data_IF_151109121147
#
_entry.id   IF_151109121147
#
_cell.length_a   1.000
_cell.length_b   1.000
_cell.length_c   1.000
_cell.angle_alpha   90.00
_cell.angle_beta   90.00
_cell.angle_gamma   90.00
#
_symmetry.space_group_name_H-M   'P 1'
#
loop_
_entity.id
_entity.type
_entity.pdbx_description
1 polymer ?
#
# COMPACT_ATOMS: atom_id res chain seq x y z
N UNK A 1 -6.35 18.60 8.17
CA UNK A 1 -5.30 17.66 8.63
C UNK A 1 -4.98 16.30 8.09
N UNK A 2 -4.22 16.13 7.28
CA UNK A 2 -3.96 14.91 6.81
C UNK A 2 -3.20 14.09 7.89
N UNK A 3 -3.24 12.44 8.01
CA UNK A 3 -2.63 11.76 8.63
C UNK A 3 -2.15 11.14 7.36
N UNK A 4 -0.62 10.69 7.37
CA UNK A 4 0.77 9.84 6.71
C UNK A 4 0.81 8.64 7.81
N UNK A 5 0.01 7.69 8.06
CA UNK A 5 0.24 6.79 8.80
C UNK A 5 1.06 5.66 7.83
N UNK A 6 1.94 5.14 8.54
CA UNK A 6 2.97 4.15 7.86
C UNK A 6 2.06 2.74 8.65
N UNK A 7 1.87 2.09 7.99
CA UNK A 7 0.99 0.55 8.32
C UNK A 7 2.37 -0.79 9.08
N UNK A 8 2.63 -0.43 9.73
CA UNK A 8 3.88 -1.31 10.13
C UNK A 8 3.36 -2.23 10.94
N UNK A 9 2.42 -2.90 10.56
CA UNK A 9 2.10 -4.19 11.17
C UNK A 9 2.98 -5.65 11.58
N UNK A 10 3.92 -5.91 9.91
CA UNK A 10 4.36 -7.18 9.78
C UNK A 10 5.64 -6.43 10.16
N UNK A 11 6.05 -7.05 11.06
CA UNK A 11 8.47 -6.91 11.21
C UNK A 11 9.28 -7.50 10.23
N UNK A 12 8.89 -8.35 9.77
CA UNK A 12 9.20 -9.15 7.96
C UNK A 12 9.48 -8.36 7.13
N UNK A 13 8.37 -7.86 7.04
CA UNK A 13 8.12 -7.06 5.27
C UNK A 13 8.74 -5.60 5.63
N UNK A 14 8.86 -4.96 6.79
CA UNK A 14 9.39 -3.87 6.89
C UNK A 14 10.65 -3.98 6.80
N UNK A 15 11.07 -2.93 6.00
CA UNK A 15 12.54 -2.72 5.77
C UNK A 15 13.11 -1.19 6.60
N UNK A 16 14.15 -0.90 7.49
CA UNK A 16 13.86 0.64 7.82
C UNK A 16 14.79 1.65 6.44
N UNK A 17 15.06 0.95 5.27
CA UNK A 17 15.39 1.81 4.29
C UNK A 17 14.02 2.64 3.68
N UNK A 18 13.25 1.96 4.21
CA UNK A 18 11.34 2.64 3.25
C UNK A 18 11.13 2.89 3.92
N UNK A 19 11.55 3.04 5.32
CA UNK A 19 11.00 3.87 6.33
C UNK A 19 11.71 4.87 6.45
N UNK A 20 12.74 5.07 6.12
CA UNK A 20 13.62 6.71 6.26
C UNK A 20 13.57 7.36 5.01
N UNK A 21 13.40 6.77 3.81
CA UNK A 21 13.03 7.91 2.64
C UNK A 21 11.28 8.15 2.71
N UNK A 22 10.76 8.13 3.74
CA UNK A 22 9.48 8.81 3.64
C UNK A 22 9.56 9.85 4.36
N UNK A 23 9.63 11.42 4.28
CA UNK A 23 9.62 12.40 5.38
C UNK A 23 8.61 12.93 5.46
N UNK A 24 7.58 12.16 5.53
CA UNK A 24 6.32 12.85 6.27
C UNK A 24 5.62 11.68 6.70
N UNK A 25 6.36 10.79 7.31
CA UNK A 25 5.36 10.34 8.08
C UNK A 25 4.75 10.90 9.56
N UNK A 26 3.97 10.66 9.36
CA UNK A 26 3.52 11.50 11.21
C UNK A 26 3.10 10.22 12.16
N UNK A 27 2.30 9.16 12.01
CA UNK A 27 2.19 8.55 12.83
C UNK A 27 2.69 6.81 12.17
N UNK A 28 2.70 5.92 13.05
CA UNK A 28 2.93 4.41 12.84
C UNK A 28 1.94 3.92 13.34
N UNK A 29 1.24 2.37 12.75
CA UNK A 29 0.10 1.69 13.06
C UNK A 29 1.20 1.11 14.63
N UNK A 30 2.74 0.85 14.64
CA UNK A 30 3.09 0.31 16.02
C UNK A 30 2.96 1.14 17.14
N UNK A 31 2.83 1.90 17.04
CA UNK A 31 2.61 3.56 17.87
C UNK A 31 1.18 3.13 18.80
N UNK A 32 0.47 2.67 18.48
CA UNK A 32 -0.79 1.87 18.73
C UNK A 32 -0.47 0.50 19.18
N UNK A 33 0.05 -0.46 19.21
CA UNK A 33 0.03 -1.68 19.73
C UNK A 33 -0.50 -2.01 21.01
N UNK A 34 0.02 -0.99 21.96
CA UNK A 34 -0.78 -1.55 23.56
C UNK A 34 -1.75 -0.78 23.77
N UNK A 35 -2.67 -0.21 23.08
CA UNK A 35 -3.87 0.03 22.61
C UNK A 35 -4.89 -0.91 21.97
N UNK A 36 -4.08 -1.78 20.82
CA UNK A 36 -4.94 -2.60 20.20
C UNK A 36 -4.51 -4.36 21.16
N UNK A 37 -3.52 -4.18 22.29
CA UNK A 37 -3.41 -5.29 23.05
C UNK A 37 -4.75 -5.09 23.78
N UNK A 38 -4.82 -3.78 24.25
CA UNK A 38 -5.66 -3.90 25.52
C UNK A 38 -7.30 -4.30 24.55
N UNK A 39 -7.53 -3.56 23.60
CA UNK A 39 -8.53 -3.99 23.14
C UNK A 39 -8.98 -5.16 22.61
N UNK A 40 -7.94 -6.45 22.38
CA UNK A 40 -7.86 -7.45 22.01
C UNK A 40 -8.16 -8.45 23.49
N UNK A 41 -7.58 -7.59 24.53
CA UNK A 41 -8.24 -8.35 25.96
C UNK A 41 -9.34 -8.24 25.98
N UNK A 42 -10.01 -7.08 25.44
CA UNK A 42 -11.56 -6.48 26.01
C UNK A 42 -12.43 -7.33 24.84
N UNK A 43 -11.70 -8.03 23.75
CA UNK A 43 -12.84 -8.25 22.86
C UNK A 43 -12.54 -9.93 23.39
N UNK A 44 -11.56 -10.62 24.19
CA UNK A 44 -11.52 -11.67 24.67
C UNK A 44 -12.97 -11.45 25.77
N UNK A 45 -13.00 -10.91 26.48
CA UNK A 45 -13.36 -10.82 27.95
C UNK A 45 -15.08 -10.49 27.39
N UNK A 46 -15.51 -9.85 26.45
CA UNK A 46 -16.61 -10.05 25.88
C UNK A 46 -17.42 -11.60 24.99
N UNK A 47 -16.52 -12.20 24.88
CA UNK A 47 -16.66 -13.39 24.49
C UNK A 47 -16.48 -13.15 22.92
N UNK A 48 -15.81 -12.35 22.03
CA UNK A 48 -15.75 -12.48 20.72
C UNK A 48 -14.25 -12.05 20.17
N UNK A 49 -13.59 -12.65 21.02
CA UNK A 49 -12.20 -13.38 20.34
C UNK A 49 -11.80 -14.61 21.24
N UNK A 50 -11.08 -15.43 20.84
CA UNK A 50 -10.58 -16.74 20.86
C UNK A 50 -8.99 -17.27 20.92
N UNK A 51 -8.30 -17.93 21.38
CA UNK A 51 -6.98 -18.46 21.42
C UNK A 51 -7.49 -19.95 20.41
N UNK A 52 -6.52 -19.70 19.11
CA UNK A 52 -6.86 -20.91 18.08
C UNK A 52 -5.46 -21.40 18.38
N UNK A 53 -5.48 -22.88 18.30
CA UNK A 53 -4.02 -23.80 18.27
C UNK A 53 -4.03 -24.26 17.25
N UNK A 54 -4.85 -24.40 15.88
CA UNK A 54 -5.28 -24.97 14.69
C UNK A 54 -3.55 -24.35 13.92
N UNK A 55 -3.21 -25.02 13.13
CA UNK A 55 -1.85 -24.81 12.16
C UNK A 55 -2.58 -23.94 11.12
N UNK A 56 -2.00 -22.91 10.09
CA UNK A 56 -2.54 -22.54 8.75
C UNK A 56 -2.95 -23.66 8.16
N UNK A 57 -2.54 -24.56 7.72
CA UNK A 57 -3.34 -25.41 7.31
C UNK A 57 -4.23 -25.91 7.42
N UNK A 58 -4.65 -26.68 8.52
CA UNK A 58 -6.09 -26.78 9.09
C UNK A 58 -6.82 -25.45 9.50
N UNK A 59 -6.75 -24.18 9.60
CA UNK A 59 -7.35 -23.00 9.32
C UNK A 59 -8.11 -22.67 7.81
N UNK A 60 -6.97 -22.85 6.77
CA UNK A 60 -7.53 -22.98 5.73
C UNK A 60 -8.56 -24.02 5.42
N UNK A 61 -8.04 -24.93 5.75
CA UNK A 61 -8.98 -26.13 5.95
C UNK A 61 -10.56 -25.96 6.29
N UNK A 62 -10.79 -25.39 7.90
CA UNK A 62 -11.82 -25.08 8.70
C UNK A 62 -12.71 -24.07 7.88
N UNK A 63 -12.15 -23.05 7.24
CA UNK A 63 -12.42 -21.77 6.64
C UNK A 63 -13.15 -22.05 5.60
N UNK A 64 -12.52 -22.98 4.51
CA UNK A 64 -12.91 -23.92 3.49
C UNK A 64 -14.40 -24.60 3.41
N UNK A 65 -14.11 -25.58 4.38
CA UNK A 65 -15.28 -26.29 5.28
C UNK A 65 -16.28 -25.61 5.87
N UNK A 66 -15.93 -24.17 6.25
CA UNK A 66 -16.90 -23.25 6.95
C UNK A 66 -17.25 -23.86 8.38
N UNK A 67 -15.88 -24.12 8.77
CA UNK A 67 -16.08 -24.95 10.20
C UNK A 67 -15.85 -24.67 11.56
N UNK A 68 -16.58 -23.89 12.55
CA UNK A 68 -15.87 -23.73 13.74
C UNK A 68 -14.70 -24.76 14.19
N UNK A 69 -13.60 -23.98 14.68
CA UNK A 69 -12.63 -24.31 14.79
C UNK A 69 -12.80 -25.18 16.34
N UNK A 70 -12.25 -26.66 16.02
CA UNK A 70 -12.53 -26.95 18.02
C UNK A 70 -12.15 -26.53 19.15
N UNK A 71 -11.44 -25.42 18.97
CA UNK A 71 -11.34 -23.83 20.10
C UNK A 71 -11.91 -22.89 20.10
N UNK A 72 -12.88 -22.61 19.58
CA UNK A 72 -13.87 -21.52 19.40
C UNK A 72 -14.57 -21.38 20.37
N UNK A 73 -14.96 -22.53 21.64
CA UNK A 73 -15.75 -22.16 22.42
C UNK A 73 -15.20 -22.75 23.83
N UNK A 74 -14.22 -22.42 23.50
CA UNK A 74 -13.18 -22.35 25.14
C UNK A 74 -13.52 -21.20 25.87
N UNK A 75 -13.16 -21.56 27.62
CA UNK A 75 -13.87 -20.22 28.04
C UNK A 75 -12.43 -18.98 28.20
N UNK A 76 -13.54 -18.40 28.60
CA UNK A 76 -12.70 -16.77 28.43
C UNK A 76 -11.60 -16.96 28.88
N UNK A 77 -11.43 -17.09 30.68
CA UNK A 77 -11.04 -17.38 31.11
C UNK A 77 -9.04 -17.62 30.50
N UNK A 78 -9.47 -19.13 30.12
CA UNK A 78 -8.80 -19.79 29.09
C UNK A 78 -7.75 -18.99 27.62
N UNK A 79 -8.48 -18.36 27.13
CA UNK A 79 -8.23 -17.74 26.28
C UNK A 79 -7.44 -16.05 26.55
N UNK A 80 -8.08 -15.97 27.46
CA UNK A 80 -7.04 -14.69 28.21
C UNK A 80 -5.64 -15.23 28.69
N UNK A 81 -5.84 -16.22 29.45
CA UNK A 81 -4.47 -16.64 30.14
C UNK A 81 -3.43 -16.68 28.67
N UNK A 82 -4.24 -17.97 27.93
CA UNK A 82 -3.34 -18.16 26.59
C UNK A 82 -2.81 -17.08 26.17
N UNK A 83 -3.59 -15.68 25.69
CA UNK A 83 -3.18 -14.86 24.86
C UNK A 83 -1.92 -13.97 25.83
N UNK A 84 -1.95 -13.88 26.96
CA UNK A 84 -0.78 -13.24 27.54
C UNK A 84 0.51 -14.34 28.12
N UNK A 85 -0.03 -15.87 27.56
CA UNK A 85 0.89 -16.77 27.45
C UNK A 85 2.03 -16.27 25.92
N UNK A 86 0.61 -16.12 25.30
CA UNK A 86 1.83 -15.42 23.53
C UNK A 86 2.27 -14.07 23.38
N UNK A 87 2.10 -13.42 24.67
CA UNK A 87 2.78 -12.49 25.05
C UNK A 87 4.06 -12.33 25.87
N UNK A 88 4.39 -13.34 26.33
CA UNK A 88 4.97 -13.72 27.34
C UNK A 88 6.47 -15.02 26.55
N UNK A 89 6.18 -14.90 25.27
CA UNK A 89 6.89 -15.99 24.75
C UNK A 89 6.78 -17.85 25.01
N UNK A 90 5.78 -17.88 26.06
CA UNK A 90 5.56 -19.25 26.25
C UNK A 90 4.77 -20.45 25.17
N UNK A 91 4.47 -19.85 24.43
CA UNK A 91 3.91 -20.41 22.92
C UNK A 91 4.65 -20.28 21.93
N UNK A 92 5.67 -21.14 21.30
CA UNK A 92 6.15 -20.92 19.91
C UNK A 92 5.56 -20.20 19.04
N UNK A 93 6.39 -19.64 17.31
CA UNK A 93 5.99 -19.61 16.45
C UNK A 93 4.69 -20.42 16.14
N UNK A 94 3.68 -19.75 15.37
CA UNK A 94 2.59 -20.29 14.66
C UNK A 94 1.83 -21.90 15.40
N UNK A 95 2.43 -21.64 16.74
CA UNK A 95 1.36 -22.71 17.40
C UNK A 95 0.52 -22.05 17.95
N UNK A 96 0.00 -20.85 18.18
CA UNK A 96 -0.81 -19.99 18.39
C UNK A 96 -1.58 -18.79 17.73
N UNK A 97 -3.11 -18.50 17.65
CA UNK A 97 -3.27 -17.26 16.95
C UNK A 97 -4.55 -16.35 17.85
N UNK A 98 -4.65 -15.21 17.90
CA UNK A 98 -6.04 -14.97 18.59
C UNK A 98 -6.70 -14.67 17.73
N UNK A 99 -7.93 -15.26 17.47
CA UNK A 99 -9.16 -15.38 16.24
C UNK A 99 -10.13 -14.54 16.91
N UNK A 100 -10.90 -13.80 15.64
CA UNK A 100 -12.07 -13.37 16.24
C UNK A 100 -13.26 -14.21 16.10
N UNK A 101 -13.98 -14.26 16.77
CA UNK A 101 -15.29 -15.22 17.18
C UNK A 101 -16.29 -14.43 16.37
N UNK A 102 -16.70 -14.50 14.89
CA UNK A 102 -17.41 -13.95 14.23
C UNK A 102 -18.32 -14.97 13.76
N UNK A 103 -18.39 -15.05 12.28
CA UNK A 103 -19.84 -15.94 11.47
C UNK A 103 -19.54 -16.79 10.38
N UNK A 104 -18.73 -18.34 10.79
CA UNK A 104 -18.45 -19.05 10.12
C UNK A 104 -19.25 -19.58 9.14
N UNK A 105 -20.36 -19.39 9.27
CA UNK A 105 -21.54 -19.42 8.22
C UNK A 105 -22.06 -18.43 6.98
N UNK A 106 -21.48 -17.16 7.32
CA UNK A 106 -21.57 -15.66 6.49
C UNK A 106 -21.24 -16.12 5.31
N UNK A 107 -21.70 -15.12 3.84
CA UNK A 107 -21.24 -15.39 2.77
C UNK A 107 -20.37 -14.31 2.46
N UNK A 108 -19.91 -13.46 3.09
CA UNK A 108 -18.99 -13.09 3.73
C UNK A 108 -17.44 -13.36 4.22
N UNK A 109 -16.82 -14.26 3.42
CA UNK A 109 -15.34 -14.74 3.68
C UNK A 109 -14.61 -13.80 4.81
N UNK A 110 -14.76 -12.62 4.70
CA UNK A 110 -13.93 -11.98 6.04
C UNK A 110 -14.61 -12.24 7.41
N UNK A 111 -16.10 -12.83 7.36
CA UNK A 111 -16.35 -13.25 8.65
C UNK A 111 -16.17 -14.58 9.30
N UNK A 112 -14.81 -15.26 8.48
CA UNK A 112 -15.04 -16.39 8.46
C UNK A 112 -13.84 -16.52 9.66
N UNK A 113 -14.36 -16.00 11.04
CA UNK A 113 -13.22 -16.07 12.17
C UNK A 113 -11.83 -15.32 12.02
N UNK A 114 -11.72 -14.02 11.67
CA UNK A 114 -10.06 -13.65 10.97
C UNK A 114 -9.41 -13.80 12.53
N UNK A 115 -7.95 -13.93 11.90
CA UNK A 115 -6.93 -13.78 12.91
C UNK A 115 -7.08 -12.01 13.38
N UNK A 116 -6.81 -12.27 14.48
CA UNK A 116 -6.58 -10.89 15.01
C UNK A 116 -5.04 -10.50 15.75
N UNK A 117 -4.03 -11.57 16.03
CA UNK A 117 -2.49 -11.74 16.17
C UNK A 117 -2.19 -12.93 16.09
N UNK A 118 -0.80 -12.84 15.58
CA UNK A 118 0.07 -13.68 15.54
C UNK A 118 1.74 -13.94 16.08
N UNK A 119 1.71 -14.87 16.51
CA UNK A 119 3.17 -15.00 17.44
C UNK A 119 4.36 -14.75 16.21
N UNK A 120 5.14 -13.86 16.58
CA UNK A 120 6.64 -13.38 15.52
C UNK A 120 7.99 -12.75 16.69
N UNK A 121 9.10 -13.74 16.95
CA UNK A 121 9.53 -12.99 17.45
C UNK A 121 10.49 -12.68 16.69
N UNK A 122 10.60 -12.35 15.55
CA UNK A 122 11.57 -11.36 14.91
C UNK A 122 10.97 -9.60 15.69
N UNK A 123 12.15 -8.99 16.02
CA UNK A 123 12.03 -7.38 15.98
C UNK A 123 11.69 -6.71 15.35
N UNK A 124 11.02 -5.78 15.78
CA UNK A 124 10.19 -4.44 14.82
C UNK A 124 10.53 -3.60 14.37
N UNK A 125 10.82 -3.26 13.37
CA UNK A 125 12.07 -2.16 13.40
C UNK A 125 11.82 -0.67 13.53
N UNK A 126 10.25 -0.32 13.89
CA UNK A 126 9.66 0.92 15.13
C UNK A 126 9.73 0.42 16.09
N UNK A 127 8.91 -0.33 16.94
CA UNK A 127 8.14 -0.95 17.96
C UNK A 127 9.76 -1.49 18.71
N UNK A 128 10.85 -1.76 18.18
CA UNK A 128 11.99 -2.77 18.66
C UNK A 128 11.78 -4.24 19.37
N UNK A 129 11.96 -4.58 20.03
CA UNK A 129 11.85 -6.67 20.74
C UNK A 129 11.08 -6.32 22.20
N UNK A 130 9.93 -5.34 22.20
CA UNK A 130 8.78 -5.00 22.83
C UNK A 130 8.05 -6.33 23.06
N UNK A 131 7.60 -6.40 21.70
CA UNK A 131 6.50 -7.36 20.86
C UNK A 131 6.45 -8.36 20.60
N UNK A 132 6.43 -9.75 20.88
CA UNK A 132 6.53 -10.86 19.93
C UNK A 132 5.09 -11.55 19.56
N UNK A 133 3.89 -10.74 19.79
CA UNK A 133 2.79 -11.32 19.24
C UNK A 133 2.49 -9.78 18.19
N UNK A 134 1.79 -9.48 17.12
CA UNK A 134 1.56 -8.59 16.64
C UNK A 134 0.14 -8.67 16.06
N UNK A 135 -0.05 -7.76 15.62
CA UNK A 135 -1.65 -7.48 15.11
C UNK A 135 -1.99 -7.81 13.53
N UNK A 136 -2.59 -8.43 13.26
CA UNK A 136 -3.17 -8.45 11.23
C UNK A 136 -3.58 -7.08 10.76
N UNK A 137 -3.50 -6.89 9.69
CA UNK A 137 -4.01 -5.65 9.24
C UNK A 137 -5.45 -5.33 9.50
N UNK A 138 -6.44 -6.61 9.29
CA UNK A 138 -7.84 -6.18 9.47
C UNK A 138 -8.62 -5.76 10.95
N UNK A 139 -7.38 -6.26 12.26
CA UNK A 139 -7.73 -5.77 13.25
C UNK A 139 -7.15 -4.46 13.66
N UNK A 140 -6.00 -4.56 12.84
CA UNK A 140 -5.55 -3.14 13.36
C UNK A 140 -5.54 -1.76 12.49
N UNK A 141 -6.60 -1.89 11.64
CA UNK A 141 -6.82 -0.82 10.31
C UNK A 141 -8.16 -0.21 10.82
N UNK A 142 -8.86 -0.63 11.37
CA UNK A 142 -10.49 -0.16 11.75
C UNK A 142 -9.73 0.23 12.91
N UNK A 143 -9.35 0.18 14.17
CA UNK A 143 -9.02 0.76 14.89
C UNK A 143 -8.36 1.89 15.61
N UNK A 144 -6.97 1.82 14.11
CA UNK A 144 -6.06 2.75 14.52
C UNK A 144 -7.04 4.07 13.75
N UNK A 145 -7.81 4.05 12.57
CA UNK A 145 -8.33 4.93 12.12
C UNK A 145 -9.57 5.74 13.57
N UNK A 146 -10.13 4.82 14.25
CA UNK A 146 -10.83 4.86 15.16
C UNK A 146 -10.53 5.97 16.07
N UNK A 147 -9.20 5.54 16.75
CA UNK A 147 -8.19 6.24 17.53
C UNK A 147 -8.02 7.81 17.19
N UNK A 148 -7.34 7.82 16.08
CA UNK A 148 -7.19 8.48 14.99
C UNK A 148 -8.04 10.09 14.77
N UNK A 149 -9.45 9.12 15.06
CA UNK A 149 -10.89 10.02 14.84
C UNK A 149 -10.96 10.62 13.13
N UNK A 150 -10.31 9.50 12.41
CA UNK A 150 -10.96 9.42 10.64
C UNK A 150 -11.76 9.58 10.61
N UNK A 151 -12.03 10.93 9.77
CA UNK A 151 -13.25 10.45 9.45
C UNK A 151 -14.27 10.00 8.49
N UNK A 152 -13.13 9.54 7.16
CA UNK A 152 -13.81 8.94 5.99
C UNK A 152 -12.60 8.23 5.90
N UNK A 153 -12.60 7.19 5.48
CA UNK A 153 -12.04 5.68 5.43
C UNK A 153 -12.31 4.91 3.65
N UNK A 154 -11.67 4.98 2.57
CA UNK A 154 -11.83 4.66 1.49
C UNK A 154 -11.56 3.11 1.00
N UNK A 155 -11.93 2.20 1.13
CA UNK A 155 -12.08 0.95 1.30
C UNK A 155 -11.67 0.41 -0.77
N UNK A 156 -10.71 -0.05 -0.84
CA UNK A 156 -10.70 -0.33 -2.41
C UNK A 156 -10.75 -2.21 -2.06
N UNK A 157 -12.06 -2.45 -2.62
CA UNK A 157 -12.13 -3.86 -2.59
C UNK A 157 -12.35 -5.42 -3.09
N UNK A 158 -10.86 -5.03 -4.44
CA UNK A 158 -11.06 -6.03 -5.09
C UNK A 158 -9.25 -6.12 -5.47
N UNK A 159 -8.68 -5.80 -4.86
CA UNK A 159 -6.82 -6.14 -4.71
C UNK A 159 -6.95 -7.17 -4.37
N UNK A 160 -6.10 -7.54 -4.74
CA UNK A 160 -5.55 -8.96 -4.29
C UNK A 160 -4.33 -9.18 -3.43
N UNK A 161 -3.31 -8.07 -3.57
CA UNK A 161 -2.14 -7.56 -3.20
C UNK A 161 -2.71 -6.61 -1.89
N UNK A 162 -1.97 -7.02 -0.18
CA UNK A 162 -2.54 -5.18 0.47
C UNK A 162 -2.01 -4.07 0.10
N UNK A 163 -0.63 -3.80 -0.36
CA UNK A 163 0.05 -2.30 -0.72
C UNK A 163 0.47 -2.39 -2.18
N UNK A 164 0.40 -1.87 -3.78
CA UNK A 164 1.09 -1.56 -4.44
C UNK A 164 2.23 -0.61 -4.97
N UNK A 165 2.78 -0.52 -5.36
CA UNK A 165 4.09 0.51 -5.07
C UNK A 165 3.62 1.27 -6.57
N UNK A 166 3.01 2.68 -6.62
CA UNK A 166 2.54 3.36 -7.75
C UNK A 166 3.83 4.66 -7.94
N UNK A 167 3.81 4.82 -8.95
CA UNK A 167 4.69 6.14 -9.26
C UNK A 167 4.15 7.43 -9.79
N UNK A 168 4.17 7.77 -8.61
CA UNK A 168 3.81 9.88 -8.38
C UNK A 168 4.46 10.55 -9.19
N UNK A 169 3.87 11.53 -9.43
CA UNK A 169 5.10 12.55 -10.24
C UNK A 169 4.82 13.85 -9.08
N UNK A 170 6.10 14.03 -8.85
CA UNK A 170 5.91 15.41 -7.86
C UNK A 170 5.54 16.24 -8.31
N UNK A 171 5.57 16.92 -9.27
CA UNK A 171 4.50 17.77 -10.13
C UNK A 171 4.60 17.75 -11.13
N UNK A 172 2.98 17.94 -11.75
CA UNK A 172 2.29 17.74 -13.21
C UNK A 172 3.42 17.34 -14.38
N UNK A 173 4.17 17.98 -14.70
CA UNK A 173 5.15 18.06 -15.70
C UNK A 173 5.97 17.24 -15.14
N UNK A 174 6.22 16.63 -14.53
CA UNK A 174 7.35 15.83 -14.39
C UNK A 174 8.20 14.54 -15.05
N UNK A 175 9.45 14.87 -15.51
CA UNK A 175 10.37 13.76 -16.67
C UNK A 175 9.49 12.86 -16.27
N UNK A 176 9.61 11.61 -17.60
CA UNK A 176 8.94 10.46 -16.96
C UNK A 176 9.67 9.34 -17.38
N UNK A 177 11.11 9.55 -17.25
CA UNK A 177 12.23 9.24 -17.40
C UNK A 177 13.29 9.33 -16.21
N UNK A 178 13.15 9.99 -15.59
CA UNK A 178 13.70 10.93 -14.26
C UNK A 178 12.78 9.77 -12.85
N UNK A 179 13.49 9.53 -12.52
CA UNK A 179 13.36 8.49 -10.99
C UNK A 179 13.27 9.11 -9.88
N UNK A 180 14.28 10.05 -9.95
CA UNK A 180 13.36 11.43 -8.79
C UNK A 180 12.54 11.91 -9.28
N UNK A 181 11.69 11.77 -9.69
CA UNK A 181 10.93 12.34 -10.09
C UNK A 181 9.72 12.35 -9.63
N UNK A 182 10.05 10.96 -9.44
CA UNK A 182 8.61 9.95 -9.28
C UNK A 182 9.10 9.96 -7.65
N UNK A 183 7.79 9.36 -6.91
CA UNK A 183 7.69 9.13 -5.76
C UNK A 183 6.98 8.33 -5.21
N UNK A 184 7.52 7.14 -4.82
CA UNK A 184 6.56 5.71 -4.94
C UNK A 184 5.22 6.22 -3.59
N UNK A 185 3.95 6.04 -3.90
CA UNK A 185 2.85 6.27 -3.47
C UNK A 185 1.99 4.72 -3.09
N UNK A 186 2.14 4.34 -1.94
CA UNK A 186 1.36 3.14 -1.55
C UNK A 186 0.02 3.46 -2.24
N UNK A 187 -0.24 2.65 -3.14
CA UNK A 187 -1.69 1.98 -3.14
C UNK A 187 -2.41 0.66 -2.58
N UNK A 188 -2.92 1.04 -1.76
CA UNK A 188 -3.67 0.09 -0.42
C UNK A 188 -4.87 -0.22 -0.99
N UNK A 189 -5.36 -1.37 -0.30
CA UNK A 189 -7.08 -1.71 -0.06
C UNK A 189 -7.82 -0.74 0.36
N UNK A 190 -6.93 0.14 0.59
CA UNK A 190 -7.60 1.50 1.81
C UNK A 190 -6.85 2.95 1.55
N UNK A 191 -7.78 3.99 0.87
CA UNK A 191 -7.36 5.18 0.34
C UNK A 191 -7.75 6.34 1.15
N UNK A 192 -7.54 7.67 0.86
CA UNK A 192 -8.00 8.39 1.43
C UNK A 192 -8.55 10.12 0.75
N UNK A 193 -9.70 10.07 0.38
CA UNK A 193 -10.08 11.34 -0.02
C UNK A 193 -10.62 12.58 0.30
N UNK A 194 -10.53 13.58 -0.06
CA UNK A 194 -10.91 14.55 0.47
C UNK A 194 -12.70 14.34 0.78
N UNK A 195 -12.90 15.24 1.53
CA UNK A 195 -15.05 15.86 2.18
C UNK A 195 -15.59 16.12 0.55
N UNK A 196 -14.36 17.38 0.13
CA UNK A 196 -15.23 17.49 -1.00
C UNK A 196 -15.48 16.91 -2.34
N UNK A 197 -14.11 15.92 -2.24
CA UNK A 197 -14.55 15.09 -3.76
C UNK A 197 -15.54 13.84 -3.35
N UNK A 198 -16.01 13.76 -2.28
CA UNK A 198 -17.35 12.79 -2.72
C UNK A 198 -18.58 13.83 -2.23
N UNK A 199 -19.89 13.49 -2.92
CA UNK A 199 -21.22 13.75 -2.63
C UNK A 199 -22.58 12.87 -2.81
N UNK A 200 -23.17 12.53 -1.84
CA UNK A 200 -24.53 11.92 -1.82
C UNK A 200 -25.00 12.09 -3.59
N UNK A 201 -25.12 13.51 -3.85
CA UNK A 201 -25.87 13.69 -5.06
C UNK A 201 -25.15 14.23 -6.06
N UNK A 202 -25.06 13.56 -7.15
CA UNK A 202 -24.02 14.04 -8.55
C UNK A 202 -24.47 14.90 -9.11
N UNK A 203 -24.13 15.99 -9.59
CA UNK A 203 -24.08 17.13 -10.58
C UNK A 203 -23.08 17.62 -11.63
N UNK A 204 -23.90 18.24 -12.81
CA UNK A 204 -23.15 18.67 -13.99
C UNK A 204 -21.90 19.10 -13.91
N UNK A 205 -21.59 19.69 -13.45
CA UNK A 205 -20.31 20.72 -12.22
C UNK A 205 -19.72 20.24 -11.47
N UNK A 206 -19.68 18.75 -11.30
CA UNK A 206 -19.08 18.40 -10.04
C UNK A 206 -18.26 17.02 -10.63
N UNK A 207 -17.18 17.14 -10.16
CA UNK A 207 -15.96 16.13 -10.85
C UNK A 207 -15.50 14.99 -9.71
N UNK A 208 -15.97 15.29 -8.54
CA UNK A 208 -15.50 14.78 -7.43
C UNK A 208 -16.54 13.18 -7.81
N UNK A 209 -16.61 12.18 -6.84
CA UNK A 209 -17.01 11.08 -6.54
C UNK A 209 -18.35 10.97 -5.87
N UNK A 210 -19.27 9.70 -6.43
CA UNK A 210 -20.68 10.06 -6.12
C UNK A 210 -21.10 8.74 -6.26
N UNK A 211 -22.30 8.24 -5.77
CA UNK A 211 -22.67 6.76 -5.94
C UNK A 211 -23.16 6.86 -7.24
N UNK A 212 -22.50 5.45 -7.88
CA UNK A 212 -22.87 4.70 -9.25
C UNK A 212 -21.79 5.62 -10.20
N UNK A 213 -21.12 6.86 -9.64
CA UNK A 213 -19.76 7.75 -10.44
C UNK A 213 -18.51 6.63 -10.59
N UNK A 214 -18.17 7.12 -11.42
CA UNK A 214 -16.80 6.52 -11.58
C UNK A 214 -15.93 8.10 -11.79
N UNK A 215 -14.33 7.94 -11.23
CA UNK A 215 -13.29 8.90 -11.01
C UNK A 215 -12.31 8.43 -10.70
N UNK A 216 -11.21 9.24 -12.22
CA UNK A 216 -9.54 8.59 -11.90
C UNK A 216 -8.85 9.11 -10.14
N UNK A 217 -8.27 8.49 -9.88
CA UNK A 217 -7.60 8.59 -8.84
C UNK A 217 -6.00 8.91 -9.30
N UNK A 218 -5.91 10.23 -8.78
CA UNK A 218 -4.37 10.61 -9.70
C UNK A 218 -3.33 9.72 -8.94
N UNK A 219 -2.19 9.42 -10.03
CA UNK A 219 -1.33 8.67 -9.97
C UNK A 219 -1.67 6.80 -10.18
N UNK A 220 -2.63 6.64 -9.86
CA UNK A 220 -3.60 5.34 -9.90
C UNK A 220 -4.95 5.07 -10.66
N UNK A 221 -5.88 4.21 -10.41
CA UNK A 221 -6.99 3.74 -11.13
C UNK A 221 -7.93 4.24 -11.37
N UNK A 222 -8.99 4.39 -12.37
CA UNK A 222 -10.23 4.86 -11.93
C UNK A 222 -10.65 4.10 -11.06
N UNK A 223 -11.83 4.30 -9.97
CA UNK A 223 -12.35 4.25 -8.96
C UNK A 223 -13.60 4.09 -9.11
N UNK A 224 -15.12 3.66 -8.94
CA UNK A 224 -16.54 3.70 -8.88
C UNK A 224 -17.13 2.86 -7.66
N UNK A 225 -17.90 4.25 -7.26
CA UNK A 225 -18.62 4.02 -5.68
C UNK A 225 -19.44 3.21 -6.05
N UNK A 226 -19.61 1.86 -5.38
CA UNK A 226 -20.47 1.08 -5.23
C UNK A 226 -21.47 1.15 -3.86
N UNK A 227 -20.82 2.12 -3.12
CA UNK A 227 -21.82 1.94 -1.55
C UNK A 227 -21.36 2.84 -0.65
N UNK A 228 -21.91 3.26 0.31
CA UNK A 228 -21.65 4.26 0.89
C UNK A 228 -22.44 3.98 2.52
N UNK A 229 -21.17 3.60 3.18
CA UNK A 229 -21.85 3.87 4.56
C UNK A 229 -22.01 4.97 5.37
N UNK A 230 -23.01 5.00 6.04
CA UNK A 230 -23.04 6.09 7.21
C UNK A 230 -23.51 6.13 8.60
N UNK A 231 -22.82 6.58 9.46
CA UNK A 231 -22.49 6.19 11.32
C UNK A 231 -24.43 6.97 11.66
N UNK A 232 -24.30 6.49 12.83
CA UNK A 232 -25.31 6.41 13.67
C UNK A 232 -26.54 7.83 13.25
N UNK A 233 -25.04 9.28 13.06
CA UNK A 233 -26.22 10.26 12.91
C UNK A 233 -25.96 10.27 11.55
N UNK A 234 -27.43 10.61 10.72
CA UNK A 234 -28.05 9.87 9.84
C UNK A 234 -27.84 10.84 7.98
N UNK A 235 -26.21 11.37 8.76
CA UNK A 235 -26.18 12.08 7.64
C UNK A 235 -24.39 12.10 7.83
N UNK A 236 -23.51 11.32 7.96
CA UNK A 236 -21.83 11.31 8.41
C UNK A 236 -21.68 10.33 7.61
N UNK A 237 -20.75 10.37 6.59
CA UNK A 237 -20.76 9.19 5.53
C UNK A 237 -19.14 8.92 6.47
N UNK A 238 -19.23 8.23 6.67
CA UNK A 238 -17.88 7.05 7.55
C UNK A 238 -17.31 6.47 6.56
N UNK A 239 -17.74 5.27 5.73
CA UNK A 239 -17.03 4.80 4.75
C UNK A 239 -17.37 4.83 3.17
N UNK A 240 -16.63 4.70 1.68
CA UNK A 240 -17.29 4.26 1.10
C UNK A 240 -16.67 3.68 0.27
N UNK A 241 -17.20 2.10 -0.41
CA UNK A 241 -16.60 0.92 -0.84
C UNK A 241 -16.89 1.96 -2.45
N UNK A 242 -15.52 1.02 -3.14
CA UNK A 242 -15.33 1.38 -4.35
C UNK A 242 -14.62 -0.15 -5.21
N UNK A 243 -15.13 0.08 -6.40
CA UNK A 243 -14.33 -1.05 -7.16
C UNK A 243 -13.30 0.25 -8.06
N UNK A 244 -12.16 -0.68 -8.07
CA UNK A 244 -11.18 -0.32 -9.30
C UNK A 244 -10.69 -0.50 -10.69
N UNK A 245 -10.55 -0.37 -11.49
CA UNK A 245 -10.68 -0.54 -12.87
C UNK A 245 -9.36 -1.29 -13.28
N UNK A 246 -8.38 -2.41 -12.92
CA UNK A 246 -7.35 -2.39 -13.45
C UNK A 246 -7.14 -2.66 -15.26
N UNK A 247 -8.12 -2.77 -15.64
CA UNK A 247 -7.76 -2.70 -17.45
C UNK A 247 -7.87 -1.56 -18.00
N UNK A 248 -8.47 -0.55 -17.08
CA UNK A 248 -8.53 0.95 -18.10
C UNK A 248 -7.45 2.04 -17.73
N UNK A 249 -6.37 1.44 -18.10
CA UNK A 249 -5.46 2.91 -17.92
C UNK A 249 -5.11 3.14 -20.02
N UNK A 250 -5.33 2.57 -20.85
CA UNK A 250 -5.28 3.02 -22.35
C UNK A 250 -3.83 2.81 -22.25
N UNK A 251 -3.27 2.58 -23.56
CA UNK A 251 -3.45 1.28 -24.17
C UNK A 251 -2.01 0.17 -24.10
N UNK A 252 -2.47 -0.83 -24.38
CA UNK A 252 -1.19 -2.22 -24.38
C UNK A 252 -0.09 -1.95 -24.84
N UNK A 253 1.10 -1.86 -23.75
CA UNK A 253 2.62 -1.68 -24.41
C UNK A 253 3.66 -2.44 -23.13
N UNK A 254 2.76 -3.08 -22.36
CA UNK A 254 3.46 -3.37 -21.01
C UNK A 254 4.42 -5.09 -21.11
N UNK A 255 5.26 -5.12 -21.14
CA UNK A 255 6.44 -6.32 -21.33
C UNK A 255 5.93 -7.52 -19.94
N UNK A 256 5.21 -6.71 -19.11
CA UNK A 256 5.11 -7.74 -18.06
C UNK A 256 3.45 -8.70 -18.24
N UNK A 257 3.16 -8.33 -19.34
CA UNK A 257 1.79 -9.17 -19.93
C UNK A 257 2.38 -10.30 -20.43
N UNK A 258 3.62 -10.14 -20.97
CA UNK A 258 4.52 -11.82 -22.13
C UNK A 258 5.03 -12.62 -20.66
N UNK A 259 3.99 -13.35 -19.97
CA UNK A 259 3.89 -14.29 -18.93
C UNK A 259 5.31 -15.25 -19.54
N UNK A 260 6.74 -14.69 -18.71
CA UNK A 260 7.91 -15.35 -18.88
C UNK A 260 8.98 -15.04 -19.85
N UNK A 261 8.40 -14.52 -20.93
CA UNK A 261 8.57 -13.54 -22.49
C UNK A 261 9.27 -12.31 -22.22
N UNK A 262 8.94 -11.53 -20.97
CA UNK A 262 9.02 -9.75 -20.97
C UNK A 262 10.98 -9.60 -21.62
N UNK A 263 11.39 -10.40 -21.03
CA UNK A 263 13.06 -9.93 -21.39
C UNK A 263 13.33 -10.36 -23.21
N UNK A 264 12.55 -10.54 -24.19
CA UNK A 264 12.25 -11.17 -25.22
C UNK A 264 11.70 -9.50 -25.96
N UNK A 265 11.26 -8.71 -25.28
CA UNK A 265 10.65 -8.08 -25.93
C UNK A 265 11.37 -6.33 -25.28
N UNK A 266 12.39 -6.87 -25.12
CA UNK A 266 13.35 -5.66 -24.51
C UNK A 266 14.17 -4.76 -25.89
N UNK A 267 13.84 -3.47 -25.80
CA UNK A 267 14.43 -2.91 -27.05
C UNK A 267 15.68 -2.78 -27.09
N UNK A 268 16.67 -3.62 -27.87
CA UNK A 268 18.04 -4.00 -27.87
C UNK A 268 18.70 -2.47 -28.52
N UNK A 269 17.94 -1.33 -28.95
CA UNK A 269 18.39 -0.27 -29.29
C UNK A 269 17.70 0.75 -27.58
N UNK A 270 17.97 0.23 -26.24
CA UNK A 270 17.55 1.57 -25.31
C UNK A 270 18.71 2.28 -24.89
N UNK A 271 19.71 1.99 -25.16
CA UNK A 271 20.82 2.38 -25.33
C UNK A 271 21.86 2.61 -26.22
N UNK A 272 22.43 3.56 -26.96
CA UNK A 272 23.24 3.75 -27.85
C UNK A 272 23.69 4.79 -27.18
N UNK A 273 25.56 3.78 -26.92
CA UNK A 273 26.35 5.23 -27.01
C UNK A 273 27.47 5.42 -27.95
N UNK A 274 27.33 7.05 -28.06
CA UNK A 274 28.21 7.58 -29.31
C UNK A 274 29.37 7.93 -28.36
N UNK A 275 30.34 7.71 -28.79
CA UNK A 275 32.09 7.97 -28.22
C UNK A 275 32.75 8.97 -29.54
N UNK A 276 33.50 9.68 -28.74
CA UNK A 276 34.67 10.90 -29.65
C UNK A 276 33.12 11.72 -30.42
N UNK A 277 32.19 11.98 -29.90
CA UNK A 277 31.26 13.11 -30.33
C UNK A 277 32.05 14.61 -29.84
N UNK A 278 31.71 15.58 -30.77
CA UNK A 278 32.60 17.10 -30.68
C UNK A 278 30.94 18.00 -30.71
N UNK A 279 31.53 18.31 -29.96
CA UNK A 279 30.15 19.61 -28.84
C UNK A 279 31.56 21.39 -28.89
N UNK A 280 30.56 22.02 -29.18
CA UNK A 280 31.05 23.37 -28.94
C UNK A 280 32.01 23.94 -27.53
N UNK A 281 33.24 24.58 -27.94
CA UNK A 281 33.41 24.70 -26.65
C UNK A 281 33.10 25.74 -25.07
N UNK A 282 31.92 26.01 -25.36
CA UNK A 282 31.26 26.80 -24.32
C UNK A 282 30.81 25.65 -23.54
N UNK A 283 30.50 24.18 -23.54
CA UNK A 283 30.59 23.32 -22.99
C UNK A 283 30.79 22.74 -21.95
N UNK A 284 32.52 22.98 -22.47
CA UNK A 284 33.59 22.70 -21.15
C UNK A 284 33.38 22.78 -19.68
N UNK A 285 32.56 24.14 -19.52
CA UNK A 285 32.38 24.27 -17.53
C UNK A 285 31.35 23.58 -17.51
N UNK A 286 30.33 22.81 -17.95
CA UNK A 286 29.02 22.09 -17.81
C UNK A 286 29.31 21.41 -16.56
N UNK A 287 28.23 21.48 -15.50
CA UNK A 287 28.51 20.66 -14.72
C UNK A 287 27.47 19.73 -14.80
N UNK A 288 27.37 18.47 -13.69
CA UNK A 288 26.86 17.24 -13.39
C UNK A 288 25.38 17.65 -13.06
N UNK A 289 24.55 17.42 -13.67
CA UNK A 289 22.98 18.01 -13.76
C UNK A 289 22.45 18.99 -14.65
N UNK A 290 23.59 19.84 -15.16
CA UNK A 290 23.22 20.60 -16.13
C UNK A 290 22.40 20.36 -17.10
N UNK A 291 21.83 20.93 -17.71
CA UNK A 291 20.57 20.36 -19.23
C UNK A 291 20.52 21.45 -20.01
N UNK A 292 20.95 20.53 -21.56
CA UNK A 292 21.06 21.78 -22.96
C UNK A 292 20.49 20.95 -23.92
N UNK A 293 19.73 21.79 -24.72
CA UNK A 293 19.33 21.98 -26.45
C UNK A 293 20.29 21.40 -26.94
N UNK A 294 20.59 20.35 -27.40
CA UNK A 294 21.54 20.50 -28.39
C UNK A 294 20.36 20.37 -29.79
N UNK A 295 20.98 21.76 -30.88
CA UNK A 295 20.48 21.99 -31.79
C UNK A 295 19.78 20.55 -32.78
N UNK A 296 18.72 20.42 -32.87
CA UNK A 296 18.47 19.67 -33.91
C UNK A 296 18.40 18.00 -33.50
N UNK A 297 19.14 17.74 -32.13
CA UNK A 297 19.32 16.50 -32.01
C UNK A 297 18.15 16.00 -30.69
N UNK A 298 17.82 17.08 -29.72
CA UNK A 298 17.63 16.85 -28.52
C UNK A 298 18.19 17.61 -27.05
N UNK A 299 17.31 17.38 -26.23
CA UNK A 299 17.85 17.84 -24.78
C UNK A 299 18.72 16.88 -24.28
N UNK A 300 19.87 16.62 -23.34
CA UNK A 300 20.86 16.61 -23.02
C UNK A 300 21.22 16.83 -21.74
N UNK A 301 21.17 15.85 -20.87
CA UNK A 301 21.91 16.42 -19.08
C UNK A 301 23.40 15.82 -18.87
N UNK A 302 24.20 16.53 -18.20
CA UNK A 302 25.46 16.44 -18.07
C UNK A 302 25.40 14.82 -17.21
N UNK A 303 26.06 13.89 -17.14
CA UNK A 303 25.84 12.60 -16.46
C UNK A 303 26.81 12.58 -15.63
N UNK A 304 26.48 11.87 -14.53
CA UNK A 304 27.37 12.08 -13.23
C UNK A 304 28.83 11.33 -13.37
N UNK A 305 28.85 10.66 -15.11
CA UNK A 305 30.12 9.77 -15.08
C UNK A 305 30.97 10.71 -15.47
N UNK A 306 30.33 11.84 -16.25
CA UNK A 306 31.45 13.14 -16.56
C UNK A 306 32.92 13.20 -15.59
N UNK A 307 34.21 13.71 -16.25
CA UNK A 307 35.12 13.63 -15.37
C UNK A 307 35.69 15.35 -15.94
N UNK A 308 36.41 16.28 -15.35
CA UNK A 308 37.50 16.86 -15.53
C UNK A 308 38.15 16.71 -16.86
N UNK A 309 37.78 17.14 -18.39
CA UNK A 309 38.46 16.60 -19.83
C UNK A 309 37.82 15.42 -20.41
N UNK A 310 36.50 14.94 -19.73
CA UNK A 310 35.82 14.21 -20.55
C UNK A 310 34.06 14.15 -19.56
N UNK A 311 33.50 15.09 -21.02
CA UNK A 311 32.05 15.20 -20.52
C UNK A 311 31.49 14.37 -21.09
N UNK A 312 30.09 13.79 -20.32
CA UNK A 312 29.23 12.65 -20.78
C UNK A 312 27.89 12.96 -20.53
N UNK A 313 26.83 13.02 -21.94
CA UNK A 313 25.59 13.59 -21.92
C UNK A 313 25.09 12.32 -22.18
N UNK A 314 23.86 12.55 -21.36
CA UNK A 314 22.53 11.65 -21.52
C UNK A 314 21.38 12.47 -22.33
N UNK A 315 21.24 11.50 -23.76
CA UNK A 315 19.89 12.34 -24.44
C UNK A 315 18.74 11.93 -23.24
N UNK A 316 18.23 12.95 -22.39
CA UNK A 316 16.81 13.15 -21.93
C UNK A 316 15.49 12.58 -22.88
N UNK A 317 15.41 13.09 -23.93
CA UNK A 317 14.26 13.39 -25.10
C UNK A 317 14.55 14.02 -26.30
N UNK A 318 14.75 13.32 -27.52
CA UNK A 318 14.32 14.27 -28.66
C UNK A 318 13.12 14.74 -28.97
N UNK A 319 13.59 16.11 -30.23
CA UNK A 319 12.92 17.39 -30.06
C UNK A 319 11.73 16.87 -30.48
N UNK A 320 11.42 15.90 -31.06
CA UNK A 320 9.89 15.48 -31.56
C UNK A 320 9.59 14.27 -31.01
N UNK A 321 8.43 13.53 -30.81
CA UNK A 321 8.20 12.04 -30.79
C UNK A 321 8.47 11.18 -32.70
N UNK A 322 8.92 10.14 -32.20
CA UNK A 322 9.61 9.67 -33.32
C UNK A 322 8.23 7.89 -33.21
N UNK A 323 7.62 8.02 -32.47
CA UNK A 323 6.59 7.02 -32.01
C UNK A 323 5.55 7.92 -33.07
N UNK A 324 4.65 6.47 -34.06
CA UNK A 324 3.52 6.66 -34.30
C UNK A 324 2.55 6.38 -33.09
N UNK A 325 1.75 7.31 -32.54
CA UNK A 325 0.25 7.04 -32.05
C UNK A 325 -0.54 6.00 -31.99
#
# INVERSE_FOLDING_TARGET
MYIYRYDDTNPEAEKKEYIDHIEEIITYSSDYFQELYELAVELIRRGHAYVDHLTPDEIKEYREKKMNSPWRDRPMEESLKLFDDMKKELIEEGKATLRMKQDMKSDNFNMYDLIAYRIKFTPHPHAGDKWCIYPSYDFTHCIVDSLENITHSVVITNMEASVMELDAKKWPDAPADNVSSFYKVPFSKVVYIEKSDFRMKDSKDYYGLAPGKSVLLRYAFPIKCIEVILGDKNDTIVEIHAEYDPSKMTKPKNPAELEDKWLDDLNPNSKIVISDAYAVPSLNDAAVGDSFQFERLGYFVVDKDSTPGKLVFNRTVTLRDSYSK
#
